data_IF_548903949412
#
_entry.id   IF_548903949412
#
_cell.length_a   1.000
_cell.length_b   1.000
_cell.length_c   1.000
_cell.angle_alpha   90.00
_cell.angle_beta   90.00
_cell.angle_gamma   90.00
#
_symmetry.space_group_name_H-M   'P 1'
#
loop_
_entity.id
_entity.type
_entity.pdbx_description
1 polymer ?
#
# COMPACT_ATOMS: atom_id res chain seq x y z
N UNK A 1 0.95 -17.26 -6.69
CA UNK A 1 -0.31 -16.15 -7.01
C UNK A 1 -1.02 -15.76 -5.02
N UNK A 2 -1.33 -16.59 -4.40
CA UNK A 2 -1.45 -15.81 -3.11
C UNK A 2 -0.42 -15.43 -2.68
N UNK A 3 0.95 -15.76 -2.25
CA UNK A 3 1.77 -15.45 -1.83
C UNK A 3 2.00 -14.09 -2.65
N UNK A 4 2.11 -13.68 -3.97
CA UNK A 4 2.41 -12.18 -4.47
C UNK A 4 1.37 -11.59 -3.72
N UNK A 5 -0.43 -11.70 -3.88
CA UNK A 5 -1.23 -10.99 -3.56
C UNK A 5 -0.68 -10.14 -1.77
N UNK A 6 -0.20 -11.49 -0.73
CA UNK A 6 0.05 -10.84 0.62
C UNK A 6 1.61 -10.32 0.26
N UNK A 7 2.74 -10.08 -0.31
CA UNK A 7 3.46 -9.70 -0.71
C UNK A 7 3.11 -7.88 -1.34
N UNK A 8 2.12 -8.19 -2.09
CA UNK A 8 1.79 -6.42 -1.71
C UNK A 8 1.10 -5.91 -0.92
N UNK A 9 0.37 -6.39 -0.05
CA UNK A 9 -0.50 -5.82 0.85
C UNK A 9 0.89 -5.80 1.95
N UNK A 10 1.79 -6.53 2.37
CA UNK A 10 2.60 -5.75 3.18
C UNK A 10 3.60 -4.88 2.69
N UNK A 11 3.96 -4.83 1.36
CA UNK A 11 4.78 -3.53 0.61
C UNK A 11 4.10 -2.34 1.08
N UNK A 12 2.52 -2.30 0.27
CA UNK A 12 1.81 -1.21 -0.07
C UNK A 12 1.32 -0.40 1.40
N UNK A 13 0.77 -1.22 2.19
CA UNK A 13 -0.21 -1.30 2.99
C UNK A 13 0.06 -1.56 4.55
N UNK A 14 1.64 -2.37 4.71
CA UNK A 14 2.06 -2.42 6.09
C UNK A 14 1.17 -3.78 6.67
N UNK A 15 -0.09 -4.74 5.97
CA UNK A 15 -0.38 -5.28 7.02
C UNK A 15 -0.13 -6.86 6.47
N UNK A 16 -0.33 -8.01 7.48
CA UNK A 16 0.07 -9.09 6.98
C UNK A 16 -1.47 -9.88 7.62
N UNK A 17 -1.52 -11.43 7.15
CA UNK A 17 -2.90 -12.23 7.39
C UNK A 17 -2.78 -12.58 8.44
N UNK A 18 -4.28 -12.46 9.20
CA UNK A 18 -3.94 -12.88 10.89
C UNK A 18 -3.69 -14.16 10.81
N UNK A 19 -3.87 -15.28 9.87
CA UNK A 19 -4.00 -16.35 10.07
C UNK A 19 -2.89 -17.37 8.81
N UNK A 20 -2.29 -18.47 8.98
CA UNK A 20 -1.74 -18.77 7.82
C UNK A 20 -2.44 -18.92 6.28
N UNK A 21 -1.50 -18.73 5.21
CA UNK A 21 -2.42 -18.76 4.04
C UNK A 21 -1.36 -19.62 3.07
N UNK A 22 -2.24 -20.64 2.12
CA UNK A 22 -1.41 -21.15 1.47
C UNK A 22 -2.31 -21.18 -0.34
N UNK A 23 -1.15 -21.43 -1.18
CA UNK A 23 -1.88 -21.37 -2.24
C UNK A 23 -3.05 -21.66 -2.82
N UNK A 24 -3.32 -23.04 -1.91
CA UNK A 24 -4.80 -23.32 -2.08
C UNK A 24 -6.46 -22.46 -1.61
N UNK A 25 -5.79 -21.22 -1.69
CA UNK A 25 -6.35 -19.82 -0.99
C UNK A 25 -6.40 -18.98 -2.69
N UNK A 26 -7.60 -18.48 -2.72
CA UNK A 26 -7.50 -16.91 -3.45
C UNK A 26 -8.37 -15.76 -2.88
N UNK A 27 -7.41 -14.58 -2.06
CA UNK A 27 -7.77 -13.98 -0.97
C UNK A 27 -7.97 -13.02 -2.19
N UNK A 28 -7.57 -12.58 -3.17
CA UNK A 28 -7.59 -11.30 -4.02
C UNK A 28 -9.27 -11.65 -4.74
N UNK A 29 -9.81 -12.81 -4.68
CA UNK A 29 -11.29 -13.02 -5.40
C UNK A 29 -11.84 -13.21 -4.42
N UNK A 30 -12.00 -12.06 -2.99
CA UNK A 30 -12.70 -11.71 -2.24
C UNK A 30 -12.96 -10.62 -2.43
N UNK A 31 -12.03 -9.63 -2.93
CA UNK A 31 -12.33 -8.53 -3.28
C UNK A 31 -13.65 -8.72 -4.80
N UNK A 32 -14.69 -8.30 -4.49
CA UNK A 32 -15.57 -8.08 -5.41
C UNK A 32 -14.85 -7.94 -7.39
N UNK A 33 -13.93 -6.78 -7.24
CA UNK A 33 -13.55 -6.04 -8.58
C UNK A 33 -12.62 -7.61 -9.25
N UNK A 34 -12.14 -8.21 -8.59
CA UNK A 34 -11.62 -9.31 -9.32
C UNK A 34 -12.31 -10.57 -9.63
N UNK A 35 -13.44 -10.78 -9.44
CA UNK A 35 -14.38 -11.95 -10.28
C UNK A 35 -15.02 -11.45 -10.98
N UNK A 36 -15.35 -9.91 -10.96
CA UNK A 36 -16.18 -9.30 -11.73
C UNK A 36 -15.62 -8.78 -12.66
N UNK A 37 -14.27 -8.62 -13.16
CA UNK A 37 -13.90 -8.14 -14.53
C UNK A 37 -13.13 -6.69 -13.95
N UNK A 38 -13.21 -5.92 -12.97
CA UNK A 38 -13.88 -4.26 -12.88
C UNK A 38 -12.33 -3.68 -12.72
N UNK A 39 -12.01 -3.28 -13.52
CA UNK A 39 -10.45 -2.44 -13.15
C UNK A 39 -10.74 -1.62 -12.52
N UNK A 40 -9.34 -1.65 -11.22
CA UNK A 40 -9.24 -1.39 -10.05
C UNK A 40 -8.59 0.43 -10.36
N UNK A 41 -7.67 0.63 -10.83
CA UNK A 41 -6.97 1.80 -11.28
C UNK A 41 -7.80 3.22 -11.46
N UNK A 42 -8.76 3.04 -11.75
CA UNK A 42 -9.76 4.52 -11.50
C UNK A 42 -10.00 5.17 -10.55
N UNK A 43 -10.29 3.78 -8.61
CA UNK A 43 -9.86 4.76 -8.35
C UNK A 43 -9.07 5.06 -7.77
N UNK A 44 -7.37 4.77 -7.56
CA UNK A 44 -6.49 5.28 -7.55
C UNK A 44 -6.30 6.86 -8.42
N UNK A 45 -6.84 7.00 -9.57
CA UNK A 45 -7.30 7.85 -10.39
C UNK A 45 -7.85 9.17 -10.17
N UNK A 46 -9.41 8.31 -9.93
CA UNK A 46 -10.56 9.41 -9.09
C UNK A 46 -9.47 9.97 -7.80
N UNK A 47 -9.17 9.04 -7.26
CA UNK A 47 -8.99 10.23 -5.38
C UNK A 47 -8.13 11.31 -6.40
N UNK A 48 -6.73 11.20 -7.13
CA UNK A 48 -5.88 12.15 -7.29
C UNK A 48 -6.40 13.43 -8.06
N UNK A 49 -7.72 13.29 -9.04
CA UNK A 49 -8.56 14.01 -9.39
C UNK A 49 -9.71 14.78 -8.96
N UNK A 50 -10.19 13.74 -8.16
CA UNK A 50 -11.57 14.66 -6.88
C UNK A 50 -10.27 15.81 -5.64
N UNK A 51 -9.48 15.89 -5.34
CA UNK A 51 -8.56 17.02 -5.10
C UNK A 51 -8.15 17.99 -5.96
N UNK A 52 -7.79 17.59 -7.05
CA UNK A 52 -7.96 18.70 -7.97
C UNK A 52 -8.83 19.26 -8.97
N UNK A 53 -9.84 18.86 -8.75
CA UNK A 53 -11.11 19.12 -8.78
C UNK A 53 -11.67 20.42 -8.35
N UNK A 54 -11.58 20.08 -7.17
CA UNK A 54 -12.12 20.21 -5.88
C UNK A 54 -11.39 21.77 -5.64
N UNK A 55 -9.93 21.76 -5.63
CA UNK A 55 -8.84 22.98 -5.71
C UNK A 55 -9.05 23.72 -6.49
N UNK A 56 -9.46 23.47 -7.75
CA UNK A 56 -10.01 24.24 -8.98
C UNK A 56 -11.31 24.89 -8.71
N UNK A 57 -12.50 24.35 -8.49
CA UNK A 57 -13.70 25.28 -7.83
C UNK A 57 -13.46 26.17 -6.78
N UNK A 58 -12.52 25.27 -5.67
CA UNK A 58 -12.44 26.22 -4.61
C UNK A 58 -11.34 27.71 -4.81
N UNK A 59 -10.63 27.51 -5.78
CA UNK A 59 -10.07 28.83 -6.71
C UNK A 59 -10.83 29.41 -7.42
N UNK A 60 -11.47 29.12 -7.91
CA UNK A 60 -12.92 29.97 -8.81
C UNK A 60 -13.90 30.33 -7.86
N UNK A 61 -13.95 29.91 -6.47
CA UNK A 61 -15.01 30.34 -5.65
C UNK A 61 -14.39 31.46 -4.95
N UNK A 62 -12.94 31.77 -5.56
CA UNK A 62 -12.36 32.66 -4.76
C UNK A 62 -12.20 32.38 -2.97
N UNK A 63 -12.04 31.45 -2.70
CA UNK A 63 -12.01 30.85 -1.10
C UNK A 63 -10.76 31.47 -0.81
N UNK A 64 -10.54 32.16 0.35
CA UNK A 64 -9.46 32.02 1.32
C UNK A 64 -9.32 31.04 2.65
N UNK A 65 -8.09 30.96 2.80
CA UNK A 65 -7.43 29.69 3.59
C UNK A 65 -7.25 28.23 3.74
N UNK A 66 -7.46 27.79 3.97
CA UNK A 66 -7.08 25.85 4.00
C UNK A 66 -7.88 25.18 3.18
N UNK A 67 -7.33 24.63 2.05
CA UNK A 67 -8.68 24.00 1.00
C UNK A 67 -9.54 23.01 2.22
N UNK A 68 -9.03 22.70 2.78
CA UNK A 68 -10.42 21.64 3.81
C UNK A 68 -11.45 22.76 3.77
N UNK A 69 -11.13 23.76 4.30
CA UNK A 69 -12.38 24.70 4.53
C UNK A 69 -13.10 25.17 3.50
N UNK A 70 -12.85 24.84 2.48
CA UNK A 70 -13.48 25.39 1.42
C UNK A 70 -14.92 24.93 1.33
N UNK A 71 -15.99 25.20 1.00
CA UNK A 71 -17.49 25.44 0.56
C UNK A 71 -17.40 25.77 -0.58
N UNK A 72 -18.18 25.30 -1.88
CA UNK A 72 -18.77 25.53 -3.07
C UNK A 72 -19.98 25.78 -2.92
N UNK A 73 -20.54 25.51 -1.96
CA UNK A 73 -22.36 25.58 -1.90
C UNK A 73 -22.36 26.99 -2.27
N UNK A 74 -23.60 27.17 -3.46
CA UNK A 74 -24.27 28.11 -3.83
C UNK A 74 -22.93 28.92 -5.01
N UNK A 75 -21.75 28.64 -5.35
CA UNK A 75 -20.83 28.78 -5.91
C UNK A 75 -21.15 28.69 -7.42
N UNK A 76 -21.44 29.70 -8.12
CA UNK A 76 -21.56 29.66 -10.10
C UNK A 76 -20.81 29.24 -10.84
N UNK A 77 -19.44 29.87 -10.18
CA UNK A 77 -18.11 29.87 -10.93
C UNK A 77 -17.23 28.39 -10.61
N UNK A 78 -17.50 27.49 -9.09
CA UNK A 78 -17.48 26.49 -9.27
C UNK A 78 -18.54 25.35 -10.50
N UNK A 79 -19.42 25.99 -10.06
CA UNK A 79 -20.34 24.92 -11.02
C UNK A 79 -19.68 25.26 -12.50
N UNK A 80 -19.20 26.38 -13.09
CA UNK A 80 -18.55 26.85 -14.63
C UNK A 80 -17.87 25.62 -14.43
N UNK A 81 -16.92 26.07 -13.80
CA UNK A 81 -15.31 24.69 -13.96
C UNK A 81 -15.89 23.06 -13.61
N UNK A 82 -17.03 22.63 -13.15
CA UNK A 82 -17.26 21.34 -13.57
C UNK A 82 -18.02 21.28 -14.29
N UNK A 83 -18.98 22.34 -14.97
CA UNK A 83 -19.73 21.78 -16.02
C UNK A 83 -18.96 22.40 -17.50
N UNK A 84 -17.80 22.83 -17.46
CA UNK A 84 -16.78 22.80 -18.17
C UNK A 84 -16.53 21.78 -19.11
N UNK A 85 -15.62 20.81 -17.89
CA UNK A 85 -14.92 19.57 -18.10
C UNK A 85 -15.95 18.61 -18.47
N UNK A 86 -17.35 18.70 -17.58
CA UNK A 86 -18.66 17.19 -18.03
C UNK A 86 -19.13 17.23 -19.21
N UNK A 87 -18.92 18.68 -19.80
CA UNK A 87 -19.42 18.95 -21.30
C UNK A 87 -18.87 18.54 -22.27
N UNK A 88 -17.25 18.03 -21.66
CA UNK A 88 -16.60 17.47 -22.76
C UNK A 88 -16.47 16.27 -22.91
N UNK A 89 -17.10 15.60 -22.21
CA UNK A 89 -17.07 13.67 -21.84
C UNK A 89 -15.84 13.09 -22.52
N UNK A 90 -15.97 12.43 -23.47
CA UNK A 90 -14.75 11.26 -24.14
C UNK A 90 -14.55 12.10 -25.77
N UNK A 91 -14.90 13.29 -25.99
CA UNK A 91 -14.16 14.10 -27.24
C UNK A 91 -13.18 14.56 -27.55
N UNK A 92 -12.57 14.83 -26.10
CA UNK A 92 -11.01 15.02 -26.32
C UNK A 92 -10.28 14.55 -25.40
N UNK A 93 -8.68 14.55 -25.61
CA UNK A 93 -7.70 13.68 -24.81
C UNK A 93 -8.05 14.03 -23.29
N UNK A 94 -7.97 13.46 -22.45
CA UNK A 94 -7.96 13.77 -21.22
C UNK A 94 -6.96 14.79 -20.65
N UNK A 95 -5.83 14.77 -20.87
CA UNK A 95 -4.88 15.42 -20.70
C UNK A 95 -4.99 16.80 -21.13
N UNK A 96 -6.18 17.27 -22.12
CA UNK A 96 -6.53 18.37 -22.50
C UNK A 96 -7.85 18.64 -21.72
N UNK A 97 -8.31 17.97 -20.90
CA UNK A 97 -9.43 18.07 -19.90
C UNK A 97 -8.89 18.60 -18.64
N UNK A 98 -7.97 17.91 -18.48
CA UNK A 98 -7.04 18.47 -17.05
C UNK A 98 -6.45 19.52 -17.13
N UNK A 99 -5.99 20.16 -18.37
CA UNK A 99 -5.35 21.34 -18.85
C UNK A 99 -6.43 22.58 -18.61
N UNK A 100 -7.17 22.13 -19.19
CA UNK A 100 -9.00 22.81 -19.34
C UNK A 100 -9.26 23.56 -17.54
N UNK A 101 -9.16 22.31 -16.67
CA UNK A 101 -9.49 21.98 -15.11
C UNK A 101 -8.56 22.99 -14.38
N UNK A 102 -6.84 22.93 -14.96
CA UNK A 102 -6.15 23.67 -14.06
C UNK A 102 -5.90 25.49 -14.67
N UNK A 103 -6.98 25.64 -15.69
CA UNK A 103 -6.26 26.94 -16.65
C UNK A 103 -5.02 26.74 -16.95
N UNK A 104 -4.58 25.97 -17.86
CA UNK A 104 -3.50 25.94 -18.19
C UNK A 104 -2.43 25.91 -17.70
N UNK A 105 -2.66 25.49 -16.33
CA UNK A 105 -1.49 25.67 -15.18
C UNK A 105 -0.65 24.27 -15.52
N UNK A 106 -1.17 23.61 -15.62
CA UNK A 106 -0.80 22.01 -15.38
C UNK A 106 -1.69 21.22 -16.04
N UNK A 107 -1.14 19.82 -17.24
CA UNK A 107 -1.53 18.88 -17.76
C UNK A 107 -1.38 17.48 -17.40
N UNK A 108 -1.10 17.40 -16.16
CA UNK A 108 -1.01 16.11 -15.64
C UNK A 108 -2.23 15.78 -14.18
N UNK A 109 -2.08 14.60 -14.03
CA UNK A 109 -2.71 14.36 -12.71
C UNK A 109 -1.35 14.73 -11.36
N UNK A 110 -1.73 15.61 -10.45
CA UNK A 110 -1.24 15.74 -9.61
C UNK A 110 -1.71 15.52 -7.99
N UNK A 111 -1.09 15.22 -6.73
CA UNK A 111 -0.81 14.78 -5.68
C UNK A 111 -1.13 15.81 -4.94
N UNK A 112 -0.46 16.95 -5.12
CA UNK A 112 -0.34 18.28 -4.55
C UNK A 112 -1.95 18.78 -3.81
N UNK A 113 -3.02 18.22 -4.63
CA UNK A 113 -4.13 19.39 -4.39
C UNK A 113 -4.85 18.46 -2.63
N UNK A 114 -4.62 17.26 -2.87
CA UNK A 114 -4.49 15.89 -1.88
C UNK A 114 -3.57 16.37 -0.66
N UNK A 115 -2.38 16.55 -0.97
CA UNK A 115 -1.47 16.98 -0.19
C UNK A 115 -1.50 18.39 0.51
N UNK A 116 -2.18 19.48 -0.05
CA UNK A 116 -2.64 20.46 0.55
C UNK A 116 -3.47 20.71 1.48
N UNK A 117 -4.69 19.69 1.33
CA UNK A 117 -5.87 20.13 1.70
C UNK A 117 -5.28 18.79 3.12
N UNK A 118 -5.03 17.84 3.28
CA UNK A 118 -4.47 16.86 4.14
C UNK A 118 -3.02 17.57 5.06
N UNK A 119 -2.78 18.92 4.75
CA UNK A 119 -1.45 19.48 5.22
C UNK A 119 -1.54 19.89 6.99
N UNK A 120 -2.70 20.17 7.67
CA UNK A 120 -2.60 20.76 8.81
C UNK A 120 -3.02 19.33 9.43
N UNK A 121 -2.95 18.39 9.04
CA UNK A 121 -3.20 16.55 10.00
C UNK A 121 -2.20 15.82 9.52
N UNK A 122 -1.62 16.13 7.89
CA UNK A 122 0.08 15.76 8.33
C UNK A 122 1.33 16.46 9.49
N UNK A 123 0.83 17.65 9.43
CA UNK A 123 1.94 18.30 10.91
C UNK A 123 1.75 17.92 11.86
N UNK A 124 0.08 17.98 11.96
CA UNK A 124 -0.22 16.78 13.53
C UNK A 124 0.38 15.63 13.79
N UNK A 125 0.20 14.84 12.91
CA UNK A 125 1.00 13.39 12.74
C UNK A 125 2.35 13.63 12.72
N UNK A 126 3.12 14.20 12.35
CA UNK A 126 4.39 14.52 12.41
C UNK A 126 5.15 14.86 13.98
N UNK A 127 3.98 15.99 14.83
CA UNK A 127 4.19 16.09 15.82
C UNK A 127 3.64 14.76 17.14
N UNK A 128 2.88 14.16 16.56
CA UNK A 128 2.28 12.99 17.45
C UNK A 128 2.71 11.73 17.63
N UNK A 129 3.89 11.46 16.21
CA UNK A 129 4.55 10.63 16.07
C UNK A 129 6.58 10.76 16.06
N UNK A 130 6.31 11.77 16.92
CA UNK A 130 7.86 12.41 16.85
C UNK A 130 8.76 11.31 17.72
N UNK A 131 7.97 10.70 19.12
CA UNK A 131 8.41 9.68 19.69
C UNK A 131 8.02 8.68 19.17
N UNK A 132 7.73 8.43 18.59
CA UNK A 132 7.50 6.74 18.00
C UNK A 132 9.14 6.06 17.13
N UNK A 133 9.61 5.13 17.36
CA UNK A 133 10.98 4.56 17.17
C UNK A 133 10.71 4.39 16.20
N UNK A 134 10.07 3.72 15.36
CA UNK A 134 9.52 3.81 13.96
C UNK A 134 8.50 3.94 13.10
N UNK A 135 8.65 5.06 12.39
CA UNK A 135 7.68 5.32 11.25
C UNK A 135 7.56 3.96 10.27
N UNK A 136 6.55 3.18 10.09
CA UNK A 136 6.63 2.25 8.57
C UNK A 136 6.99 0.77 9.21
N UNK A 137 6.80 -0.04 8.10
CA UNK A 137 6.98 -1.31 8.29
C UNK A 137 8.08 -2.08 7.59
N UNK A 138 8.83 -2.86 8.36
CA UNK A 138 9.49 -3.88 7.03
C UNK A 138 8.52 -4.79 6.09
N UNK A 139 8.91 -4.53 5.33
CA UNK A 139 8.67 -5.69 3.94
C UNK A 139 9.44 -6.31 4.00
N UNK A 140 10.39 -6.93 4.80
CA UNK A 140 11.41 -8.22 4.11
C UNK A 140 10.42 -9.75 4.28
N UNK A 141 10.71 -10.29 3.16
CA UNK A 141 10.04 -11.66 3.11
C UNK A 141 10.07 -12.78 4.26
N UNK A 142 11.12 -12.27 5.27
CA UNK A 142 11.10 -12.90 6.43
C UNK A 142 9.63 -13.05 7.32
N UNK A 143 9.96 -11.43 7.09
CA UNK A 143 8.10 -11.04 7.55
C UNK A 143 6.36 -11.89 7.61
N UNK A 144 6.92 -12.02 6.52
CA UNK A 144 6.08 -12.76 6.05
C UNK A 144 6.03 -14.48 6.02
N UNK A 145 7.11 -14.83 6.16
CA UNK A 145 7.39 -16.48 6.46
C UNK A 145 7.50 -16.71 8.09
N UNK A 146 7.18 -15.60 9.14
CA UNK A 146 6.58 -16.00 10.08
C UNK A 146 5.09 -16.56 10.58
N UNK A 147 4.35 -16.11 9.05
CA UNK A 147 2.90 -16.31 9.01
C UNK A 147 3.02 -17.70 7.53
N UNK A 148 3.88 -17.99 7.22
CA UNK A 148 3.97 -19.07 6.28
C UNK A 148 3.50 -20.73 6.75
N UNK A 149 2.75 -20.92 7.00
CA UNK A 149 2.95 -22.60 7.76
C UNK A 149 4.33 -23.25 7.33
N UNK A 150 4.99 -23.60 8.11
CA UNK A 150 6.47 -24.39 7.60
C UNK A 150 6.00 -25.78 7.33
N UNK A 151 5.29 -25.50 6.15
CA UNK A 151 5.25 -26.46 5.12
C UNK A 151 6.55 -26.95 4.52
N UNK A 152 7.67 -27.77 4.72
CA UNK A 152 8.90 -28.36 4.36
C UNK A 152 10.07 -28.63 5.57
N UNK A 153 9.91 -28.48 6.86
CA UNK A 153 10.94 -28.76 7.60
C UNK A 153 10.33 -30.28 8.54
N UNK A 154 9.98 -31.08 7.88
CA UNK A 154 9.66 -32.42 8.27
C UNK A 154 9.46 -33.39 7.17
N UNK A 155 11.19 -32.86 6.47
CA UNK A 155 11.42 -34.29 6.03
C UNK A 155 12.33 -35.26 6.74
N UNK A 156 12.43 -35.94 7.12
CA UNK A 156 12.72 -37.44 8.11
C UNK A 156 13.86 -37.25 8.46
N UNK A 157 13.79 -37.09 9.78
CA UNK A 157 15.20 -37.17 10.68
C UNK A 157 15.28 -38.69 11.13
N UNK A 158 16.07 -39.30 9.67
CA UNK A 158 16.61 -40.58 10.02
C UNK A 158 17.54 -40.62 10.64
N UNK A 159 17.22 -41.07 12.24
CA UNK A 159 17.97 -41.60 12.72
C UNK A 159 18.96 -42.79 12.44
N UNK A 160 20.24 -42.57 12.48
CA UNK A 160 21.10 -43.41 11.85
C UNK A 160 21.88 -43.67 13.24
N UNK A 161 21.38 -45.33 13.63
CA UNK A 161 21.71 -46.03 14.69
C UNK A 161 22.90 -46.53 14.40
N UNK A 162 24.06 -46.00 14.59
CA UNK A 162 25.51 -46.36 14.14
C UNK A 162 26.73 -45.43 15.11
N UNK A 163 27.07 -45.92 15.82
CA UNK A 163 28.55 -45.46 16.41
C UNK A 163 27.91 -44.54 18.36
N UNK A 164 27.68 -45.86 18.87
CA UNK A 164 27.52 -46.00 20.32
C UNK A 164 28.22 -47.21 20.57
N UNK A 165 29.35 -46.70 20.55
CA UNK A 165 30.94 -48.07 21.35
C UNK A 165 32.15 -47.29 20.70
N UNK A 166 32.89 -47.28 21.51
CA UNK A 166 33.57 -47.62 23.36
C UNK A 166 34.10 -46.75 24.14
N UNK A 167 33.55 -46.32 25.53
CA UNK A 167 34.98 -45.90 26.20
C UNK A 167 34.66 -46.91 27.01
N UNK A 168 35.87 -47.74 26.95
CA UNK A 168 36.52 -48.98 28.06
C UNK A 168 37.70 -48.75 28.03
N UNK A 169 38.14 -47.79 28.95
CA UNK A 169 39.51 -47.65 29.83
C UNK A 169 40.31 -49.14 29.70
N UNK A 170 41.48 -48.97 29.78
CA UNK A 170 42.63 -49.73 30.05
C UNK A 170 44.10 -48.31 30.71
N UNK A 171 44.38 -48.29 31.98
CA UNK A 171 45.41 -48.14 32.67
C UNK A 171 45.97 -49.16 33.06
N UNK A 172 47.37 -48.76 33.24
CA UNK A 172 48.84 -49.27 34.01
C UNK A 172 49.31 -50.34 33.19
N UNK A 173 50.74 -50.53 32.75
CA UNK A 173 51.46 -51.18 33.83
C UNK A 173 52.53 -51.97 32.85
N UNK A 174 53.75 -51.02 32.42
CA UNK A 174 55.52 -52.10 32.76
C UNK A 174 55.84 -52.65 31.29
N UNK A 175 56.74 -52.45 30.98
CA UNK A 175 58.09 -53.11 30.94
C UNK A 175 58.53 -53.81 29.12
N UNK A 176 59.87 -52.56 28.68
CA UNK A 176 60.99 -53.72 28.12
C UNK A 176 61.10 -55.13 27.52
N UNK A 177 62.02 -54.94 26.96
CA UNK A 177 63.97 -54.47 27.02
C UNK A 177 63.72 -53.71 25.80
#
# INVERSE_FOLDING_TARGET
MNSDWWNFRLRYQGIVPPTPRSESHFDAAAKRHIPADVPYIKYYVALLLEFQIYKSMCDAANHKGSLHTCDVYRSREAGRVLSDILRVGKARHWKDVIKMLTKDKGGKLSAEPLLEYFQPLYIWLQSANRDEPVIGWTANKDDLALYQPLVGLATTCKASPLLFASVIVFLAGRNLP
#
